data_IF_863038550956
#
_entry.id   IF_863038550956
#
_cell.length_a   1.000
_cell.length_b   1.000
_cell.length_c   1.000
_cell.angle_alpha   90.00
_cell.angle_beta   90.00
_cell.angle_gamma   90.00
#
_symmetry.space_group_name_H-M   'P 1'
#
loop_
_entity.id
_entity.type
_entity.pdbx_description
1 polymer ?
#
# COMPACT_ATOMS: atom_id res chain seq x y z
N UNK A 1 -0.16 20.55 -28.47
CA UNK A 1 0.08 20.10 -27.89
C UNK A 1 -1.54 19.01 -27.44
N UNK A 2 -1.59 17.78 -28.00
CA UNK A 2 -2.91 17.28 -27.88
C UNK A 2 -3.37 16.57 -26.77
N UNK A 3 -5.04 16.94 -26.39
CA UNK A 3 -5.67 16.58 -25.15
C UNK A 3 -6.40 15.70 -25.60
N UNK A 4 -6.37 14.48 -25.59
CA UNK A 4 -6.62 12.94 -25.57
C UNK A 4 -8.46 13.44 -24.96
N UNK A 5 -9.17 12.80 -25.83
CA UNK A 5 -10.82 12.55 -25.47
C UNK A 5 -11.26 11.89 -24.25
N UNK A 6 -11.57 12.71 -23.61
CA UNK A 6 -12.25 11.87 -22.13
C UNK A 6 -12.78 10.49 -22.14
N UNK A 7 -12.20 9.84 -21.25
CA UNK A 7 -12.46 8.22 -21.07
C UNK A 7 -13.51 8.42 -19.99
N UNK A 8 -14.26 7.42 -20.95
CA UNK A 8 -15.38 6.88 -20.46
C UNK A 8 -15.33 6.63 -18.93
N UNK A 9 -15.82 7.11 -18.19
CA UNK A 9 -15.59 6.35 -16.55
C UNK A 9 -15.68 5.33 -15.84
N UNK A 10 -15.00 5.16 -15.16
CA UNK A 10 -14.83 3.23 -14.57
C UNK A 10 -16.29 2.87 -13.98
N UNK A 11 -17.00 2.14 -15.13
CA UNK A 11 -18.29 1.48 -14.59
C UNK A 11 -18.02 0.12 -13.92
N UNK A 12 -17.40 0.52 -12.64
CA UNK A 12 -17.43 -0.65 -11.31
C UNK A 12 -17.92 -0.29 -10.31
N UNK A 13 -19.01 -0.37 -10.29
CA UNK A 13 -20.28 -0.45 -9.16
C UNK A 13 -19.74 -0.16 -7.66
N UNK A 14 -19.74 0.88 -7.15
CA UNK A 14 -19.17 1.37 -5.90
C UNK A 14 -18.93 0.13 -4.78
N UNK A 15 -20.13 -0.91 -5.05
CA UNK A 15 -20.78 -1.54 -3.77
C UNK A 15 -20.76 -2.97 -3.77
N UNK A 16 -19.14 -3.68 -3.81
CA UNK A 16 -19.49 -4.97 -3.61
C UNK A 16 -18.40 -4.39 -1.99
N UNK A 17 -18.51 -4.92 -0.63
CA UNK A 17 -18.02 -5.61 0.27
C UNK A 17 -16.22 -5.56 -0.71
N UNK A 18 -15.53 -4.93 0.36
CA UNK A 18 -14.35 -5.60 -0.37
C UNK A 18 -13.33 -5.71 0.97
N UNK A 19 -13.78 -7.33 0.98
CA UNK A 19 -12.84 -7.79 2.00
C UNK A 19 -11.72 -7.49 1.99
N UNK A 20 -11.17 -7.01 3.20
CA UNK A 20 -9.90 -6.91 4.06
C UNK A 20 -9.25 -5.49 2.46
N UNK A 21 -9.89 -5.15 2.35
CA UNK A 21 -9.82 -3.68 1.63
C UNK A 21 -10.58 -2.27 1.71
N UNK A 22 -10.31 -1.22 1.37
CA UNK A 22 -11.31 0.01 1.04
C UNK A 22 -11.61 0.63 -0.64
N UNK A 23 -12.69 0.60 -0.74
CA UNK A 23 -12.70 1.30 -1.93
C UNK A 23 -12.93 2.43 -2.07
N UNK A 24 -12.46 3.60 -3.27
CA UNK A 24 -13.19 4.95 -3.62
C UNK A 24 -12.59 5.36 -4.89
N UNK A 25 -13.59 6.41 -5.76
CA UNK A 25 -13.71 6.77 -6.54
C UNK A 25 -13.48 7.99 -7.13
N UNK A 26 -12.19 8.61 -6.94
CA UNK A 26 -12.13 9.80 -7.29
C UNK A 26 -12.04 10.46 -8.69
N UNK A 27 -13.20 10.74 -9.27
CA UNK A 27 -13.87 11.39 -10.53
C UNK A 27 -13.96 10.06 -11.33
N UNK A 28 -13.31 9.54 -12.03
CA UNK A 28 -13.01 8.67 -13.22
C UNK A 28 -12.33 6.99 -12.86
N UNK A 29 -11.94 7.31 -11.89
CA UNK A 29 -11.09 6.50 -11.14
C UNK A 29 -11.48 5.39 -10.15
N UNK A 30 -11.29 4.24 -10.53
CA UNK A 30 -11.49 3.30 -9.22
C UNK A 30 -10.04 3.30 -8.27
N UNK A 31 -10.07 3.11 -7.24
CA UNK A 31 -8.67 3.35 -6.38
C UNK A 31 -9.21 1.98 -5.22
N UNK A 32 -8.83 0.92 -5.40
CA UNK A 32 -8.81 -0.34 -4.10
C UNK A 32 -8.07 -0.06 -3.60
N UNK A 33 -7.69 -0.28 -2.56
CA UNK A 33 -6.34 -0.20 -0.86
C UNK A 33 -7.00 -1.63 -0.49
N UNK A 34 -5.91 -2.38 -0.67
CA UNK A 34 -5.87 -3.94 -0.09
C UNK A 34 -5.00 -4.32 1.07
N UNK A 35 -5.28 -4.64 2.24
CA UNK A 35 -4.41 -5.19 3.35
C UNK A 35 -3.86 -6.47 2.60
N UNK A 36 -2.46 -6.39 2.36
CA UNK A 36 -1.78 -7.66 2.56
C UNK A 36 -1.51 -8.18 3.49
N UNK A 37 -1.39 -7.67 4.68
CA UNK A 37 -1.32 -7.63 5.85
C UNK A 37 -0.60 -6.62 6.80
N UNK A 38 0.19 -7.37 7.44
CA UNK A 38 0.76 -6.76 9.03
C UNK A 38 1.70 -7.54 9.51
N UNK A 39 2.92 -6.61 9.58
CA UNK A 39 4.29 -7.15 10.11
C UNK A 39 4.35 -6.74 11.42
N UNK A 40 4.52 -7.30 12.77
CA UNK A 40 4.41 -6.74 13.93
C UNK A 40 6.23 -7.17 14.22
N UNK A 41 7.34 -6.82 13.97
CA UNK A 41 8.58 -6.90 14.28
C UNK A 41 8.94 -6.33 15.55
N UNK A 42 9.93 -6.65 16.26
CA UNK A 42 10.51 -6.53 17.60
C UNK A 42 10.69 -4.89 17.12
N UNK A 43 10.84 -4.00 18.66
CA UNK A 43 10.45 -2.43 19.16
C UNK A 43 11.52 -1.65 17.27
N UNK A 44 10.93 -0.57 17.06
CA UNK A 44 11.51 0.71 15.85
C UNK A 44 12.83 0.07 16.07
N UNK A 45 13.79 0.71 17.14
CA UNK A 45 15.34 1.03 17.44
C UNK A 45 15.84 -0.77 17.70
N UNK A 46 16.82 -0.82 17.03
CA UNK A 46 17.69 0.40 15.91
C UNK A 46 16.99 0.23 14.41
N UNK A 47 16.23 -0.39 13.69
CA UNK A 47 15.75 -0.61 12.99
C UNK A 47 15.34 0.80 11.98
N UNK A 48 14.72 1.76 13.14
CA UNK A 48 14.74 3.46 12.47
C UNK A 48 15.52 4.10 13.62
N UNK A 49 16.31 5.15 13.26
CA UNK A 49 17.09 6.56 14.69
C UNK A 49 18.11 5.43 15.18
N UNK A 50 18.92 4.53 14.34
CA UNK A 50 19.66 4.10 14.97
C UNK A 50 21.25 4.63 15.07
N UNK A 51 21.12 5.78 15.05
CA UNK A 51 21.84 7.49 15.33
C UNK A 51 21.65 7.97 16.71
N UNK A 52 20.89 7.21 17.11
CA UNK A 52 20.17 7.88 18.48
C UNK A 52 19.75 7.12 19.99
N UNK A 53 19.92 7.46 21.04
CA UNK A 53 19.99 6.70 22.00
C UNK A 53 18.39 5.78 21.97
N UNK A 54 18.07 4.73 22.45
CA UNK A 54 17.15 4.06 22.07
C UNK A 54 15.69 4.72 22.90
N UNK A 55 16.03 5.41 23.86
CA UNK A 55 15.08 6.01 25.02
C UNK A 55 14.90 7.47 24.16
N UNK A 56 14.96 8.17 23.58
CA UNK A 56 14.89 9.24 22.62
C UNK A 56 13.81 9.03 21.54
N UNK A 57 14.04 7.63 20.87
CA UNK A 57 13.34 7.24 20.31
C UNK A 57 11.78 6.39 20.51
N UNK A 58 11.76 6.07 21.85
CA UNK A 58 10.74 5.65 22.80
C UNK A 58 9.90 7.05 23.30
N UNK A 59 10.56 7.73 23.88
CA UNK A 59 10.08 9.25 23.73
C UNK A 59 9.43 9.38 22.64
N UNK A 60 9.79 10.00 21.47
CA UNK A 60 9.02 10.59 20.36
C UNK A 60 8.07 9.35 19.63
N UNK A 61 8.19 8.19 19.87
CA UNK A 61 6.91 7.33 19.75
C UNK A 61 5.73 7.68 20.44
N UNK A 62 6.26 7.91 22.16
CA UNK A 62 4.99 8.47 22.80
C UNK A 62 4.63 9.70 22.69
N UNK A 63 5.01 10.25 21.95
CA UNK A 63 4.85 11.92 21.78
C UNK A 63 3.72 11.74 20.91
N UNK A 64 4.22 10.96 19.91
CA UNK A 64 3.03 10.80 18.51
C UNK A 64 1.93 9.44 18.95
N UNK A 65 1.86 9.02 19.83
CA UNK A 65 0.85 8.48 20.47
C UNK A 65 1.27 6.65 19.74
N UNK A 66 2.47 6.47 19.30
CA UNK A 66 2.81 4.87 18.89
C UNK A 66 2.99 4.12 19.85
N UNK A 67 2.94 2.59 19.40
CA UNK A 67 3.64 1.50 20.52
C UNK A 67 4.95 2.05 20.66
N UNK A 68 5.94 2.02 21.65
CA UNK A 68 6.89 2.00 21.99
C UNK A 68 7.82 0.50 21.66
N UNK A 69 7.21 -0.63 22.30
CA UNK A 69 7.90 -1.87 21.89
C UNK A 69 7.79 -2.69 21.13
N UNK A 70 6.57 -2.02 19.98
CA UNK A 70 6.56 -2.99 18.74
C UNK A 70 6.57 -2.01 17.64
N UNK A 71 6.88 -1.87 16.41
CA UNK A 71 6.69 -1.71 15.23
C UNK A 71 5.00 -2.08 14.50
N UNK A 72 4.66 -1.53 14.07
CA UNK A 72 3.20 -1.79 13.23
C UNK A 72 3.61 -1.36 11.69
N UNK A 73 3.96 -2.28 10.85
CA UNK A 73 4.70 -2.22 9.71
C UNK A 73 3.05 -3.07 8.75
N UNK A 74 2.73 -2.12 8.37
CA UNK A 74 1.48 -2.86 7.27
C UNK A 74 2.09 -2.42 5.36
N UNK A 75 1.42 -3.60 4.87
CA UNK A 75 1.71 -3.80 3.67
C UNK A 75 -0.18 -3.78 2.80
N UNK A 76 0.11 -2.59 2.38
CA UNK A 76 -1.21 -2.25 1.57
C UNK A 76 -1.04 -2.09 0.17
N UNK A 77 -1.21 -3.04 -0.74
CA UNK A 77 -1.24 -3.02 -2.01
C UNK A 77 -2.34 -2.23 -2.94
N UNK A 78 -1.88 -1.49 -3.81
CA UNK A 78 -3.21 0.03 -4.22
C UNK A 78 -3.03 -0.22 -5.94
N UNK A 79 -4.21 -1.31 -6.26
CA UNK A 79 -5.12 -1.33 -7.59
C UNK A 79 -5.70 -0.01 -7.92
N UNK A 80 -5.33 0.02 -9.07
CA UNK A 80 -5.64 1.45 -9.79
C UNK A 80 -6.43 0.94 -10.79
N UNK A 81 -7.36 1.26 -11.01
CA UNK A 81 -8.32 1.17 -12.44
C UNK A 81 -8.74 2.75 -13.22
N UNK A 82 -8.11 2.67 -14.71
CA UNK A 82 -8.45 3.93 -14.45
C UNK A 82 -9.08 4.53 -15.65
N UNK A 83 -10.05 3.01 -16.14
CA UNK A 83 -10.85 2.59 -16.99
C UNK A 83 -9.91 2.06 -18.33
N UNK A 84 -9.02 3.33 -18.64
CA UNK A 84 -8.35 2.23 -19.74
C UNK A 84 -6.73 1.48 -19.24
N UNK A 85 -6.39 1.36 -18.44
CA UNK A 85 -5.58 0.86 -17.60
C UNK A 85 -5.47 0.02 -16.10
N UNK A 86 -5.23 -0.72 -15.72
CA UNK A 86 -4.94 -1.35 -14.57
C UNK A 86 -3.35 -1.73 -14.22
N UNK A 87 -3.41 -1.04 -13.28
CA UNK A 87 -1.81 -0.21 -12.47
C UNK A 87 -1.95 -0.53 -10.96
N UNK A 88 -1.19 -1.64 -10.88
CA UNK A 88 -0.87 -2.08 -9.16
C UNK A 88 0.33 -1.05 -8.50
N UNK A 89 -0.17 -1.06 -7.81
CA UNK A 89 1.49 -0.08 -6.74
C UNK A 89 1.07 -1.00 -5.31
N UNK A 90 2.67 -1.44 -5.47
CA UNK A 90 3.37 -2.28 -4.87
C UNK A 90 2.43 -3.70 -4.73
N UNK A 91 3.00 -4.69 -4.72
CA UNK A 91 2.91 -5.96 -4.68
C UNK A 91 2.56 -7.15 -3.63
N UNK A 92 2.69 -6.76 -2.30
CA UNK A 92 2.60 -7.16 -1.37
C UNK A 92 3.80 -8.14 -1.00
N UNK A 93 3.93 -8.95 -0.24
CA UNK A 93 4.85 -10.41 0.16
C UNK A 93 4.68 -11.89 -0.36
N UNK A 94 3.83 -11.68 -1.60
CA UNK A 94 3.61 -12.93 -2.41
C UNK A 94 3.36 -14.00 -0.94
N UNK A 95 3.06 -15.21 -1.48
CA UNK A 95 2.46 -16.80 -0.72
C UNK A 95 3.70 -16.16 0.80
N UNK A 96 4.54 -16.52 0.26
CA UNK A 96 5.62 -17.00 1.57
C UNK A 96 5.79 -16.02 2.57
N UNK A 97 5.03 -14.47 2.22
CA UNK A 97 4.90 -14.09 3.71
C UNK A 97 3.81 -14.56 4.27
N UNK A 98 3.24 -15.39 4.69
CA UNK A 98 1.81 -15.85 5.26
C UNK A 98 2.10 -16.18 6.41
N UNK A 99 3.52 -16.69 6.61
CA UNK A 99 4.21 -17.20 7.94
C UNK A 99 4.33 -15.61 8.75
N UNK A 100 4.73 -14.63 8.10
CA UNK A 100 5.32 -13.47 9.10
C UNK A 100 3.76 -12.61 9.00
N UNK A 101 2.67 -13.58 8.65
CA UNK A 101 1.70 -12.09 8.84
C UNK A 101 0.77 -11.76 7.56
N UNK A 102 1.44 -11.44 6.15
CA UNK A 102 1.34 -10.92 5.20
C UNK A 102 0.65 -11.86 4.32
N UNK A 103 1.24 -11.14 2.69
CA UNK A 103 0.79 -12.33 1.57
C UNK A 103 -0.73 -12.67 1.19
N UNK A 104 -1.90 -11.87 1.77
CA UNK A 104 -3.04 -11.91 1.36
C UNK A 104 -3.57 -10.83 0.18
N UNK A 105 -2.55 -9.86 -0.96
CA UNK A 105 -3.35 -9.67 -1.70
C UNK A 105 -3.78 -10.53 -2.81
N UNK A 106 -3.28 -11.30 -3.23
CA UNK A 106 -3.94 -12.27 -4.81
C UNK A 106 -5.40 -12.68 -4.18
N UNK A 107 -5.58 -13.18 -2.84
CA UNK A 107 -7.24 -13.79 -2.28
C UNK A 107 -7.99 -12.54 -2.34
N UNK A 108 -7.39 -11.00 -1.87
CA UNK A 108 -8.17 -9.60 -1.79
C UNK A 108 -8.56 -9.39 -3.41
N UNK A 109 -7.88 -9.45 -4.29
CA UNK A 109 -7.78 -8.98 -5.75
C UNK A 109 -8.87 -9.72 -6.34
N UNK A 110 -9.14 -11.43 -6.06
CA UNK A 110 -9.89 -11.93 -6.59
C UNK A 110 -11.37 -11.91 -5.89
N UNK A 111 -11.29 -11.45 -4.62
CA UNK A 111 -12.21 -11.40 -3.53
C UNK A 111 -12.99 -10.35 -4.09
N UNK A 112 -12.55 -9.17 -4.60
CA UNK A 112 -12.87 -7.70 -5.16
C UNK A 112 -13.46 -7.87 -6.46
N UNK A 113 -14.13 -9.24 -7.22
CA UNK A 113 -13.93 -9.33 -8.74
C UNK A 113 -13.71 -8.26 -9.41
N UNK A 114 -12.03 -8.27 -9.37
CA UNK A 114 -11.32 -7.61 -10.75
C UNK A 114 -11.39 -8.23 -11.59
N UNK A 115 -11.23 -8.22 -12.49
CA UNK A 115 -10.63 -8.60 -13.74
C UNK A 115 -9.22 -8.74 -13.41
N UNK A 116 -9.06 -10.23 -13.80
CA UNK A 116 -6.87 -10.06 -13.80
C UNK A 116 -6.55 -9.08 -14.12
N UNK A 117 -5.95 -8.55 -13.19
CA UNK A 117 -5.12 -7.23 -13.61
C UNK A 117 -4.29 -7.79 -14.86
N UNK A 118 -4.34 -7.70 -15.70
CA UNK A 118 -3.38 -7.65 -16.79
C UNK A 118 -2.05 -6.76 -16.52
N UNK A 119 -1.22 -6.54 -15.48
CA UNK A 119 -0.26 -5.58 -15.12
C UNK A 119 0.12 -5.26 -16.42
N UNK A 120 -0.11 -4.53 -17.05
CA UNK A 120 0.83 -3.97 -18.46
C UNK A 120 2.09 -3.21 -18.44
N UNK A 121 2.33 -2.64 -16.99
CA UNK A 121 3.28 -1.82 -16.43
C UNK A 121 3.29 -2.48 -15.10
N UNK A 122 4.06 -2.92 -14.23
CA UNK A 122 4.77 -2.56 -12.91
C UNK A 122 5.57 -1.49 -12.97
N UNK A 123 5.66 -0.56 -12.32
CA UNK A 123 6.39 0.81 -12.07
C UNK A 123 7.11 0.45 -10.16
N UNK A 124 8.21 -0.24 -9.93
CA UNK A 124 8.77 0.21 -9.06
C UNK A 124 9.51 1.53 -9.24
N UNK A 125 8.85 2.26 -7.87
CA UNK A 125 9.83 3.58 -7.67
C UNK A 125 10.78 3.06 -6.07
N UNK A 126 11.93 3.43 -6.09
CA UNK A 126 13.03 3.85 -5.67
C UNK A 126 12.84 5.31 -5.19
N UNK A 127 12.25 5.53 -3.82
CA UNK A 127 12.26 7.34 -3.94
C UNK A 127 13.89 7.41 -3.41
N UNK A 128 14.67 7.96 -3.88
CA UNK A 128 16.23 7.89 -3.49
C UNK A 128 16.31 9.60 -3.32
N UNK A 129 15.38 10.00 -2.15
CA UNK A 129 15.58 11.45 -1.74
C UNK A 129 16.71 12.04 -0.93
N UNK A 130 17.80 12.06 -0.99
CA UNK A 130 19.29 12.51 -0.18
C UNK A 130 19.22 14.13 -0.03
N UNK A 131 18.49 14.44 0.90
CA UNK A 131 18.70 15.93 1.31
C UNK A 131 20.23 16.59 1.55
N UNK A 132 20.88 17.11 0.59
CA UNK A 132 22.04 17.77 0.62
C UNK A 132 21.34 18.91 1.70
N UNK A 133 22.22 18.92 2.87
CA UNK A 133 22.23 20.28 3.24
C UNK A 133 23.69 21.35 2.57
N UNK A 134 22.44 22.38 2.30
CA UNK A 134 23.26 23.80 1.60
C UNK A 134 24.21 24.46 3.09
#
# INVERSE_FOLDING_TARGET
MMFRPAHTGATDRPDVATPGGHRFLPGSFGITVLRDGMLPPPGLHPIFGADREAGEVAARMEENCLPTGRLVGRFDPVPVNTGAERILFHAGNAPEGRDHGTGRMLPHIMAARHTPLRTRRLRLRRVSGVCRPG
#
